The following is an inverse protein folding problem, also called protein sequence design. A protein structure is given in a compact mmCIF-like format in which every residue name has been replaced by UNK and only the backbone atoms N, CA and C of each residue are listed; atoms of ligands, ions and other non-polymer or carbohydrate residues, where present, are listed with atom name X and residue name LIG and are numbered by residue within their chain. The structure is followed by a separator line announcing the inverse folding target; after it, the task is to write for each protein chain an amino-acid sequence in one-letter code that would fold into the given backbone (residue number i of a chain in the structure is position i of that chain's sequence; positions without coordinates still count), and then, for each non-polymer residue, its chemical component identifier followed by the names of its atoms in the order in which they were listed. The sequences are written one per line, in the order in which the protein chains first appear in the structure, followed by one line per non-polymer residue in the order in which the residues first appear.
data_IF_789914953792
#
_entry.id   IF_789914953792
#
_cell.length_a   1.000
_cell.length_b   1.000
_cell.length_c   1.000
_cell.angle_alpha   90.00
_cell.angle_beta   90.00
_cell.angle_gamma   90.00
#
_symmetry.space_group_name_H-M   'P 1'
#
loop_
_entity.id
_entity.type
_entity.pdbx_description
1 polymer ?
#
# COMPACT_ATOMS: atom_id res chain seq x y z
N UNK A 1 6.86 8.04 -22.83
CA UNK A 1 5.66 7.81 -22.09
C UNK A 1 5.14 6.84 -21.67
N UNK A 2 5.37 6.29 -20.77
CA UNK A 2 4.80 5.01 -20.57
C UNK A 2 3.38 4.34 -20.54
N UNK A 3 2.58 5.48 -20.68
CA UNK A 3 1.02 5.60 -20.18
C UNK A 3 0.62 5.51 -18.60
N UNK A 4 1.69 5.51 -17.92
CA UNK A 4 1.55 5.01 -15.93
C UNK A 4 0.41 6.37 -15.15
N UNK A 5 -0.76 5.57 -15.20
CA UNK A 5 -1.64 7.06 -14.15
C UNK A 5 -1.06 6.71 -12.73
N UNK A 6 -0.68 5.94 -12.73
CA UNK A 6 -0.46 5.53 -11.15
C UNK A 6 1.29 5.47 -10.80
N UNK A 7 1.94 6.18 -9.87
CA UNK A 7 3.32 5.93 -9.75
C UNK A 7 3.20 4.98 -8.30
N UNK A 8 4.25 4.31 -8.31
CA UNK A 8 3.89 3.64 -6.84
C UNK A 8 5.53 3.93 -6.45
N UNK A 9 5.48 4.63 -4.71
CA UNK A 9 6.57 4.63 -4.39
C UNK A 9 6.63 4.67 -2.76
N UNK A 10 7.57 4.53 -2.31
CA UNK A 10 8.12 4.88 -0.84
C UNK A 10 7.94 6.24 -0.57
N UNK A 11 7.20 6.68 0.32
CA UNK A 11 7.43 8.30 0.87
C UNK A 11 7.94 8.50 1.95
N UNK A 12 9.10 7.19 2.56
CA UNK A 12 10.07 7.36 3.22
C UNK A 12 9.21 7.57 4.67
N UNK A 13 9.55 8.22 6.20
CA UNK A 13 9.08 8.46 7.46
C UNK A 13 8.41 9.84 7.18
N UNK A 14 7.12 9.14 8.01
CA UNK A 14 5.90 10.42 8.28
C UNK A 14 6.43 10.99 9.71
N UNK A 15 6.71 12.25 9.72
CA UNK A 15 6.78 12.51 11.38
C UNK A 15 5.93 12.61 12.03
N UNK A 16 5.59 12.10 13.02
CA UNK A 16 4.67 12.09 14.27
C UNK A 16 4.20 13.21 14.56
N UNK A 17 4.81 14.64 14.20
CA UNK A 17 3.95 15.50 14.47
C UNK A 17 3.47 16.90 13.34
N UNK A 18 2.78 17.19 13.01
CA UNK A 18 2.41 18.43 12.04
C UNK A 18 3.18 19.60 12.51
N UNK A 19 3.88 20.00 13.52
CA UNK A 19 4.49 21.13 14.04
C UNK A 19 5.82 20.72 13.56
N UNK A 20 6.69 19.74 12.95
CA UNK A 20 7.89 19.53 12.62
C UNK A 20 8.34 20.09 11.04
N UNK A 21 9.62 20.38 11.22
CA UNK A 21 10.00 20.99 10.29
C UNK A 21 10.17 20.30 9.14
N UNK A 22 9.97 18.79 9.51
CA UNK A 22 10.16 17.56 8.28
C UNK A 22 8.97 17.25 7.99
N UNK A 23 7.72 17.78 8.69
CA UNK A 23 6.51 17.46 8.60
C UNK A 23 5.92 18.26 7.15
N UNK A 24 6.34 19.90 7.50
CA UNK A 24 6.05 20.64 6.38
C UNK A 24 6.93 20.66 5.52
N UNK A 25 7.91 20.37 5.18
CA UNK A 25 8.47 20.54 3.80
C UNK A 25 8.23 18.97 3.17
N UNK A 26 7.71 17.57 3.88
CA UNK A 26 6.97 16.50 3.20
C UNK A 26 5.63 17.09 2.61
N UNK A 27 4.90 17.86 3.28
CA UNK A 27 3.83 18.23 2.66
C UNK A 27 3.69 19.20 1.86
N UNK A 28 4.50 19.87 1.60
CA UNK A 28 5.15 21.29 0.61
C UNK A 28 5.60 20.35 -0.76
N UNK A 29 6.90 19.20 -0.71
CA UNK A 29 7.12 18.65 -1.70
C UNK A 29 6.24 17.42 -2.02
N UNK A 30 4.87 17.26 -1.45
CA UNK A 30 4.00 16.00 -2.16
C UNK A 30 2.88 17.29 -2.59
N UNK A 31 2.84 17.94 -2.12
CA UNK A 31 2.11 19.41 -2.88
C UNK A 31 2.34 19.48 -4.14
N UNK A 32 3.68 19.82 -4.61
CA UNK A 32 4.21 20.25 -5.40
C UNK A 32 4.57 18.77 -6.87
N UNK A 33 4.62 17.63 -5.79
CA UNK A 33 4.41 16.57 -6.64
C UNK A 33 3.33 16.47 -6.97
N UNK A 34 2.21 16.20 -6.32
CA UNK A 34 1.00 16.37 -6.64
C UNK A 34 0.39 17.08 -7.70
N UNK A 35 0.44 18.31 -7.73
CA UNK A 35 0.43 19.77 -8.68
C UNK A 35 0.63 19.35 -9.91
N UNK A 36 2.08 19.06 -10.10
CA UNK A 36 2.50 18.22 -11.27
C UNK A 36 1.87 17.15 -11.66
N UNK A 37 1.89 16.25 -10.69
CA UNK A 37 0.85 14.96 -11.28
C UNK A 37 -0.75 15.05 -11.81
N UNK A 38 -1.30 15.92 -11.31
CA UNK A 38 -2.37 16.34 -12.14
C UNK A 38 -2.20 16.85 -13.20
N UNK A 39 -1.47 17.89 -13.78
CA UNK A 39 -0.55 18.73 -14.99
C UNK A 39 -0.59 16.95 -15.77
N UNK A 40 0.12 16.23 -15.32
CA UNK A 40 0.35 15.22 -16.65
C UNK A 40 -0.26 13.62 -16.70
N UNK A 41 -1.76 14.33 -15.90
CA UNK A 41 -2.49 13.00 -15.70
C UNK A 41 -1.85 11.44 -14.74
N UNK A 42 -0.75 11.87 -14.03
CA UNK A 42 -0.61 10.84 -13.02
C UNK A 42 -0.54 11.26 -11.72
N UNK A 43 -0.73 10.33 -10.88
CA UNK A 43 -0.66 10.59 -9.67
C UNK A 43 0.07 9.70 -8.64
N UNK A 44 0.87 10.37 -7.59
CA UNK A 44 1.64 9.55 -6.68
C UNK A 44 0.92 8.76 -5.97
N UNK A 45 1.17 7.33 -5.76
CA UNK A 45 1.13 6.49 -5.17
C UNK A 45 1.53 6.10 -3.71
N UNK A 46 1.58 6.08 -2.33
CA UNK A 46 2.44 5.91 -1.71
C UNK A 46 1.88 4.42 -0.78
N UNK A 47 3.33 3.64 -0.70
CA UNK A 47 3.31 2.47 -0.31
C UNK A 47 2.65 2.55 1.50
N UNK A 48 1.55 1.47 1.51
CA UNK A 48 1.20 2.04 3.40
C UNK A 48 1.74 0.47 3.49
N UNK A 49 2.77 0.15 4.20
CA UNK A 49 3.02 -1.22 4.75
C UNK A 49 4.14 -0.69 5.81
N UNK A 50 5.59 0.02 6.17
CA UNK A 50 6.02 0.44 7.26
C UNK A 50 5.57 1.71 8.19
N UNK A 51 4.95 2.32 7.36
CA UNK A 51 4.12 3.69 7.74
C UNK A 51 3.02 3.23 8.45
N UNK A 52 3.15 3.72 9.38
CA UNK A 52 1.13 3.48 10.10
C UNK A 52 0.27 4.01 9.17
N UNK A 53 -0.81 2.79 8.82
CA UNK A 53 -1.45 3.66 8.17
C UNK A 53 -2.53 4.75 8.46
N UNK A 54 -3.46 5.02 9.64
CA UNK A 54 -3.38 6.19 10.83
C UNK A 54 -2.37 7.43 9.86
N UNK A 55 -0.79 7.46 10.00
CA UNK A 55 -0.47 8.10 9.55
C UNK A 55 -0.55 9.01 8.42
N UNK A 56 -0.65 7.71 7.87
CA UNK A 56 -0.74 7.73 6.28
C UNK A 56 -1.67 8.85 5.70
N UNK A 57 -2.89 8.60 6.37
CA UNK A 57 -4.11 8.69 6.45
C UNK A 57 -4.04 10.32 6.67
N UNK A 58 -3.63 10.73 7.75
CA UNK A 58 -3.22 11.92 8.51
C UNK A 58 -2.69 12.62 7.27
N UNK A 59 -1.57 12.67 6.46
CA UNK A 59 -0.24 13.10 5.53
C UNK A 59 -1.95 13.53 4.36
N UNK A 60 -2.05 12.60 3.84
CA UNK A 60 -3.14 12.57 2.70
C UNK A 60 -3.86 13.49 3.01
N UNK A 61 -4.87 13.67 3.85
CA UNK A 61 -5.38 14.75 4.39
C UNK A 61 -4.79 16.13 4.30
N UNK A 62 -3.60 16.09 4.68
CA UNK A 62 -2.86 17.70 4.76
C UNK A 62 -2.67 18.13 3.48
N UNK A 63 -2.94 17.37 2.80
CA UNK A 63 -2.60 17.78 1.02
C UNK A 63 -3.80 17.84 0.23
N UNK A 64 -3.55 18.85 -0.74
CA UNK A 64 -4.77 19.13 -1.85
C UNK A 64 -5.36 17.49 -2.44
N UNK A 65 -6.66 18.01 -2.54
CA UNK A 65 -7.37 16.68 -3.34
C UNK A 65 -6.61 16.13 -4.19
N UNK A 66 -6.61 14.64 -4.61
CA UNK A 66 -5.63 14.23 -5.45
C UNK A 66 -4.03 14.20 -5.39
N UNK A 67 -3.26 14.74 -4.76
CA UNK A 67 -2.41 14.88 -4.59
C UNK A 67 -1.34 13.96 -4.51
N UNK A 68 -2.08 12.37 -3.60
CA UNK A 68 -1.46 11.38 -2.84
C UNK A 68 -2.71 10.69 -2.91
N UNK A 69 -2.74 8.80 -3.41
CA UNK A 69 -3.24 8.60 -3.46
C UNK A 69 -2.26 7.08 -2.48
N UNK A 70 -2.62 6.19 -1.94
CA UNK A 70 -2.08 4.67 -1.24
C UNK A 70 -2.14 3.54 -2.15
N UNK A 71 -0.97 2.46 -1.68
CA UNK A 71 -0.86 1.23 -2.41
C UNK A 71 -1.21 0.00 -0.82
N UNK A 72 -1.71 -0.70 -0.83
CA UNK A 72 -1.91 -1.15 0.58
C UNK A 72 -1.15 -2.08 0.31
N UNK A 73 0.10 -2.81 0.84
CA UNK A 73 1.00 -3.68 0.62
C UNK A 73 0.72 -4.88 1.71
N UNK A 74 -0.08 -5.95 1.58
CA UNK A 74 -0.74 -6.82 3.20
C UNK A 74 0.53 -7.46 3.47
N UNK A 75 1.19 -7.90 2.95
CA UNK A 75 2.44 -8.74 3.61
C UNK A 75 3.64 -8.07 4.43
N UNK A 76 3.65 -6.45 3.63
CA UNK A 76 4.50 -5.74 5.09
C UNK A 76 3.41 -4.75 5.85
N UNK A 77 2.46 -4.79 5.39
CA UNK A 77 1.83 -3.86 7.49
C UNK A 77 2.23 -5.45 8.04
N UNK A 78 1.41 -6.18 8.00
CA UNK A 78 1.62 -7.48 8.77
C UNK A 78 3.01 -7.89 9.49
N UNK A 79 4.08 -7.59 8.73
CA UNK A 79 5.72 -7.45 9.27
C UNK A 79 5.49 -6.47 9.96
N UNK A 80 5.30 -5.08 10.25
CA UNK A 80 5.41 -3.79 10.66
C UNK A 80 4.41 -3.93 11.82
N UNK A 81 3.36 -4.90 11.98
CA UNK A 81 2.79 -4.94 13.36
C UNK A 81 1.67 -4.26 13.01
N UNK A 82 1.30 -4.13 11.75
CA UNK A 82 -0.15 -3.67 11.32
C UNK A 82 -1.41 -4.73 10.80
N UNK A 83 -3.29 -4.03 11.37
CA UNK A 83 -3.26 -4.98 10.49
C UNK A 83 -4.14 -4.60 9.32
N UNK A 84 -3.60 -5.51 8.02
CA UNK A 84 -4.44 -4.92 6.99
C UNK A 84 -5.69 -4.68 6.56
N UNK A 85 -6.58 -5.27 7.12
CA UNK A 85 -7.81 -4.89 7.08
C UNK A 85 -8.17 -3.95 7.84
N UNK A 86 -7.12 -3.36 9.03
CA UNK A 86 -7.64 -2.66 9.70
C UNK A 86 -7.07 -1.44 8.67
N UNK A 87 -6.02 -1.46 7.99
CA UNK A 87 -5.60 -0.52 7.04
C UNK A 87 -6.73 0.26 6.10
N UNK A 88 -6.76 -0.89 5.46
CA UNK A 88 -8.47 -0.98 4.35
C UNK A 88 -9.36 -0.19 5.21
N UNK A 89 -9.47 -0.19 6.16
CA UNK A 89 -10.98 1.16 7.02
C UNK A 89 -10.28 2.65 7.03
N UNK A 90 -8.82 2.52 7.64
CA UNK A 90 -8.44 3.79 7.47
C UNK A 90 -8.33 4.69 6.52
N UNK A 91 -7.20 4.17 5.18
CA UNK A 91 -7.48 4.10 3.83
C UNK A 91 -8.08 4.32 2.87
N UNK A 92 -9.20 3.76 3.39
CA UNK A 92 -10.91 3.33 2.08
C UNK A 92 -10.64 4.25 0.77
N UNK A 93 -10.89 5.11 0.88
CA UNK A 93 -11.24 6.06 -0.03
C UNK A 93 -10.02 7.11 -1.14
N UNK A 94 -8.17 6.38 -0.42
CA UNK A 94 -7.55 6.59 -1.11
C UNK A 94 -7.12 5.84 -1.38
N UNK A 95 -7.09 4.34 -1.00
CA UNK A 95 -6.39 3.05 -2.29
C UNK A 95 -6.64 2.92 -3.15
N UNK A 96 -5.49 3.41 -4.24
CA UNK A 96 -5.23 2.98 -5.86
C UNK A 96 -4.74 1.95 -6.05
N UNK A 97 -4.27 1.33 -5.45
CA UNK A 97 -3.47 -0.14 -5.26
C UNK A 97 -3.63 -1.31 -4.47
N UNK A 98 -3.87 -2.13 -4.63
CA UNK A 98 -3.65 -3.17 -3.97
C UNK A 98 -2.35 -4.23 -3.81
N UNK A 99 -1.17 -4.44 -3.13
CA UNK A 99 -0.04 -5.37 -3.47
C UNK A 99 -0.50 -6.68 -2.68
N UNK A 100 -1.25 -7.80 -3.41
CA UNK A 100 -1.74 -8.52 -2.52
C UNK A 100 -0.28 -9.92 -2.08
N UNK A 101 0.20 -9.34 -0.73
CA UNK A 101 1.89 -10.35 -0.50
C UNK A 101 0.99 -11.06 0.97
N UNK A 102 1.91 -11.98 0.83
CA UNK A 102 1.80 -12.61 2.04
C UNK A 102 2.89 -12.03 3.32
N UNK A 103 2.88 -12.70 4.52
CA UNK A 103 3.91 -12.78 5.21
C UNK A 103 3.52 -13.81 6.71
N UNK A 104 4.76 -13.58 7.31
CA UNK A 104 4.89 -14.26 8.47
C UNK A 104 5.45 -13.18 9.19
N UNK A 105 4.71 -12.63 10.37
CA UNK A 105 5.38 -11.90 11.54
C UNK A 105 6.40 -12.56 12.59
N UNK A 106 7.44 -11.58 13.04
CA UNK A 106 7.86 -12.17 13.52
C UNK A 106 7.78 -11.62 15.02
N UNK A 107 9.07 -11.89 16.05
CA UNK A 107 8.36 -11.83 17.67
C UNK A 107 8.34 -10.16 18.04
N UNK A 108 8.80 -9.46 17.13
CA UNK A 108 8.63 -7.92 16.66
C UNK A 108 8.54 -7.35 15.61
N UNK A 109 7.92 -6.03 15.40
CA UNK A 109 7.41 -5.17 14.44
C UNK A 109 8.47 -4.81 13.42
N UNK A 110 8.70 -5.01 12.27
CA UNK A 110 9.69 -4.99 11.14
C UNK A 110 10.69 -6.38 11.33
N UNK A 111 10.76 -7.72 11.82
CA UNK A 111 11.10 -8.79 11.79
C UNK A 111 10.79 -10.04 11.14
N UNK A 112 9.26 -9.37 10.44
CA UNK A 112 8.73 -10.58 9.44
C UNK A 112 9.50 -11.17 8.46
N UNK A 113 8.92 -11.94 7.71
CA UNK A 113 9.68 -12.47 6.30
C UNK A 113 8.55 -12.68 5.66
N UNK A 114 8.52 -12.49 4.14
CA UNK A 114 7.68 -12.41 3.35
C UNK A 114 7.69 -13.90 2.72
N UNK A 115 6.20 -14.38 2.71
CA UNK A 115 5.93 -16.16 2.09
C UNK A 115 5.62 -15.85 0.81
N UNK A 116 5.12 -16.84 0.10
CA UNK A 116 4.26 -17.45 -0.90
C UNK A 116 2.68 -17.46 -0.73
N UNK A 117 2.07 -16.29 -1.72
CA UNK A 117 0.64 -15.95 -0.89
C UNK A 117 0.11 -16.87 -0.67
N UNK A 118 -1.03 -17.02 0.18
CA UNK A 118 -1.39 -17.74 0.94
C UNK A 118 -0.97 -19.01 1.84
N UNK A 119 0.06 -19.01 2.10
CA UNK A 119 0.81 -19.78 2.99
C UNK A 119 1.48 -19.24 4.36
N UNK A 120 0.96 -17.49 4.25
CA UNK A 120 1.29 -16.67 5.63
C UNK A 120 0.35 -16.68 6.28
N UNK A 121 0.26 -15.16 7.25
CA UNK A 121 -0.69 -14.92 8.37
C UNK A 121 -1.70 -13.97 7.38
N UNK A 122 -1.53 -13.53 6.54
CA UNK A 122 -2.56 -12.19 5.69
C UNK A 122 -4.02 -12.98 5.65
N UNK A 123 -4.68 -12.37 6.38
CA UNK A 123 -6.48 -12.64 6.14
C UNK A 123 -6.90 -12.46 4.86
N UNK A 124 -6.29 -12.70 3.61
CA UNK A 124 -6.18 -11.89 2.30
C UNK A 124 -7.82 -11.32 1.93
N UNK A 125 -8.82 -12.85 2.17
CA UNK A 125 -10.40 -12.90 1.78
C UNK A 125 -10.85 -11.43 2.81
N UNK A 126 -10.52 -11.53 4.01
CA UNK A 126 -10.65 -10.31 4.09
C UNK A 126 -10.52 -8.87 3.76
N UNK A 127 -9.96 -8.74 3.95
CA UNK A 127 -8.67 -7.94 2.83
C UNK A 127 -9.64 -7.40 1.80
N UNK A 128 -9.90 -8.48 0.56
CA UNK A 128 -10.63 -8.09 -0.24
C UNK A 128 -12.31 -7.96 -0.05
N UNK A 129 -12.72 -8.80 0.99
CA UNK A 129 -14.05 -8.30 1.32
C UNK A 129 -14.10 -6.96 1.81
N UNK A 130 -13.67 -6.16 2.42
CA UNK A 130 -13.64 -4.69 2.99
C UNK A 130 -13.26 -3.61 1.94
N UNK A 131 -12.53 -4.18 0.92
CA UNK A 131 -12.00 -3.43 -0.13
C UNK A 131 -13.26 -3.41 -1.14
N UNK A 132 -13.92 -4.68 -1.57
CA UNK A 132 -15.35 -4.68 -2.30
C UNK A 132 -16.32 -4.11 -1.16
N UNK A 133 -16.70 -4.10 -0.06
CA UNK A 133 -17.28 -3.29 0.68
C UNK A 133 -17.20 -1.98 0.30
N UNK A 134 -16.07 -1.55 0.18
CA UNK A 134 -16.24 -0.15 -0.51
C UNK A 134 -15.70 0.55 -1.98
N UNK A 135 -16.39 -0.74 -2.33
CA UNK A 135 -16.82 -0.36 -3.80
C UNK A 135 -14.82 0.32 -5.36
N UNK A 136 -14.07 -0.70 -4.03
CA UNK A 136 -12.52 -0.69 -4.92
C UNK A 136 -12.51 -1.33 -6.16
N UNK A 137 -11.76 -0.64 -7.36
CA UNK A 137 -12.02 -0.87 -8.66
C UNK A 137 -10.35 -0.30 -8.99
N UNK A 138 -9.74 -0.78 -8.42
CA UNK A 138 -8.24 -0.30 -8.79
C UNK A 138 -7.33 -1.54 -8.38
N UNK A 139 -6.02 -1.74 -9.07
CA UNK A 139 -5.29 -2.71 -9.45
C UNK A 139 -4.63 -3.41 -8.04
N UNK A 140 -5.13 -4.73 -8.68
CA UNK A 140 -4.14 -5.92 -7.65
C UNK A 140 -2.53 -6.31 -8.02
N UNK A 141 -1.89 -6.08 -7.43
CA UNK A 141 -0.31 -6.44 -7.65
C UNK A 141 -0.02 -7.85 -7.18
N UNK A 142 0.49 -8.44 -7.85
CA UNK A 142 1.10 -9.93 -7.34
C UNK A 142 2.93 -9.66 -7.65
N UNK A 143 3.57 -10.20 -6.27
CA UNK A 143 4.84 -10.14 -6.45
C UNK A 143 5.52 -11.79 -6.00
N UNK A 144 6.01 -11.99 -6.63
CA UNK A 144 6.53 -13.36 -6.60
C UNK A 144 7.88 -13.41 -5.34
N UNK A 145 7.84 -13.98 -4.23
CA UNK A 145 9.29 -13.95 -3.16
C UNK A 145 10.22 -14.70 -3.45
N UNK A 146 10.15 -15.57 -4.61
CA UNK A 146 11.17 -16.16 -4.80
C UNK A 146 11.70 -15.99 -6.54
N UNK A 147 12.60 -15.17 -7.05
CA UNK A 147 12.80 -14.56 -8.57
C UNK A 147 13.20 -15.89 -9.16
N UNK A 148 13.57 -17.17 -8.79
CA UNK A 148 13.88 -18.33 -9.63
C UNK A 148 12.72 -18.93 -10.07
N UNK A 149 11.87 -18.91 -9.11
CA UNK A 149 10.16 -19.78 -9.70
C UNK A 149 9.17 -18.84 -9.88
N UNK A 150 9.32 -17.35 -10.10
CA UNK A 150 8.37 -16.38 -10.31
C UNK A 150 7.43 -16.68 -10.91
N UNK A 151 7.21 -17.28 -12.06
CA UNK A 151 6.16 -17.89 -13.14
C UNK A 151 5.35 -18.75 -12.35
N UNK A 152 6.13 -19.88 -12.18
CA UNK A 152 5.01 -20.82 -11.21
C UNK A 152 4.37 -20.04 -10.05
N UNK A 153 5.39 -19.57 -9.05
CA UNK A 153 4.35 -18.76 -7.93
C UNK A 153 3.47 -17.81 -8.61
N UNK A 154 3.78 -17.03 -9.71
CA UNK A 154 2.42 -16.12 -9.86
C UNK A 154 1.20 -17.11 -10.68
N UNK A 155 1.30 -17.91 -11.55
CA UNK A 155 0.32 -18.58 -11.37
C UNK A 155 -0.54 -19.15 -10.70
N UNK A 156 0.25 -19.46 -9.47
CA UNK A 156 -0.52 -20.48 -8.24
C UNK A 156 -1.20 -19.08 -7.40
N UNK A 157 -0.30 -17.78 -7.59
CA UNK A 157 -0.96 -16.51 -6.46
C UNK A 157 -2.13 -16.18 -7.57
N UNK A 158 -2.17 -16.45 -8.68
CA UNK A 158 -3.21 -16.09 -9.51
C UNK A 158 -4.58 -16.83 -9.40
N UNK A 159 -4.37 -18.06 -9.19
CA UNK A 159 -5.56 -19.29 -9.10
C UNK A 159 -5.76 -19.31 -7.51
N UNK A 160 -4.94 -18.80 -6.49
CA UNK A 160 -5.16 -18.17 -5.12
C UNK A 160 -6.36 -17.18 -6.02
N UNK A 161 -6.02 -15.70 -6.05
CA UNK A 161 -6.62 -15.18 -5.70
C UNK A 161 -8.33 -15.45 -6.51
N UNK A 162 -8.42 -15.94 -7.51
CA UNK A 162 -9.08 -16.57 -7.99
C UNK A 162 -10.34 -17.51 -7.32
N UNK A 163 -9.48 -17.89 -6.18
CA UNK A 163 -10.58 -18.68 -5.47
C UNK A 163 -11.10 -18.03 -4.10
N UNK A 164 -10.55 -17.03 -3.55
CA UNK A 164 -10.96 -15.64 -3.05
C UNK A 164 -11.58 -15.01 -2.95
#
# INVERSE_FOLDING_TARGET
DLGASVVLNHIGEIPGSDKAAEWRLLVDVLTDIGNWGQHVGATLCAEAGRAAPADLARLIKALPDGSLTCDIVTGALLVHGHDPAQAVEQLATHVACLHATDAVAGAFAGRGRAVVLGTGQVDLPLVLAKLEERGYQGWIGLEPVEPRDAREELADAIDFMRAV
#
